data_IF_546534976218
#
_entry.id   IF_546534976218
#
_cell.length_a   1.000
_cell.length_b   1.000
_cell.length_c   1.000
_cell.angle_alpha   90.00
_cell.angle_beta   90.00
_cell.angle_gamma   90.00
#
_symmetry.space_group_name_H-M   'P 1'
#
loop_
_entity.id
_entity.type
_entity.pdbx_description
1 polymer ?
#
# COMPACT_ATOMS: atom_id res chain seq x y z
N UNK A 1 -2.29 16.66 2.21
CA UNK A 1 -2.16 17.13 0.48
C UNK A 1 -3.14 15.85 -0.18
N UNK A 2 -2.93 16.13 -1.17
CA UNK A 2 -4.76 15.57 -2.06
C UNK A 2 -4.51 14.44 -2.71
N UNK A 3 -3.33 14.39 -3.34
CA UNK A 3 -2.51 12.91 -4.64
C UNK A 3 -1.43 12.49 -3.33
N UNK A 4 -1.06 11.27 -4.08
CA UNK A 4 -0.10 10.88 -4.10
C UNK A 4 0.93 11.11 -4.28
N UNK A 5 1.31 12.07 -5.41
CA UNK A 5 2.36 12.62 -5.71
C UNK A 5 2.60 13.86 -5.19
N UNK A 6 1.65 14.70 -4.70
CA UNK A 6 2.10 16.15 -3.56
C UNK A 6 2.45 15.19 -2.25
N UNK A 7 1.96 13.91 -1.76
CA UNK A 7 2.86 13.92 -0.31
C UNK A 7 4.05 13.33 -0.75
N UNK A 8 4.26 12.95 -1.65
CA UNK A 8 6.30 12.10 -2.16
C UNK A 8 6.71 13.78 -2.24
N UNK A 9 6.16 15.07 -2.76
CA UNK A 9 7.07 16.35 -3.58
C UNK A 9 7.10 16.82 -2.01
N UNK A 10 6.25 16.94 -1.46
CA UNK A 10 6.21 17.73 0.14
C UNK A 10 7.03 16.95 1.06
N UNK A 11 7.00 15.75 1.25
CA UNK A 11 8.73 15.34 1.92
C UNK A 11 9.84 14.82 0.80
N UNK A 12 9.50 15.22 -0.22
CA UNK A 12 11.40 15.23 -0.93
C UNK A 12 11.56 16.70 -1.48
N UNK A 13 11.13 17.38 -1.01
CA UNK A 13 11.44 18.84 -0.88
C UNK A 13 11.93 19.73 -0.18
N UNK A 14 11.65 18.80 1.53
CA UNK A 14 11.94 19.35 2.80
C UNK A 14 10.62 20.58 3.47
N UNK A 15 9.49 20.60 2.51
CA UNK A 15 8.61 21.50 3.04
C UNK A 15 8.28 21.25 4.34
N UNK A 16 7.88 19.33 4.24
CA UNK A 16 7.18 19.12 5.72
C UNK A 16 8.47 17.59 6.19
N UNK A 17 8.50 17.57 7.18
CA UNK A 17 9.44 16.66 7.69
C UNK A 17 8.55 15.69 8.34
N UNK A 18 7.63 15.28 9.00
CA UNK A 18 6.46 14.47 9.62
C UNK A 18 5.08 14.76 8.64
N UNK A 19 4.67 13.42 7.92
CA UNK A 19 3.30 13.91 7.88
C UNK A 19 2.90 12.42 7.65
N UNK A 20 1.26 11.93 7.25
CA UNK A 20 0.77 10.67 7.33
C UNK A 20 0.93 10.59 5.24
N UNK A 21 1.13 9.54 5.04
CA UNK A 21 1.26 9.24 3.94
C UNK A 21 1.45 7.37 3.70
N UNK A 22 0.89 7.31 2.06
CA UNK A 22 0.82 5.66 2.23
C UNK A 22 2.14 5.37 2.00
N UNK A 23 2.57 3.95 2.85
CA UNK A 23 3.76 3.33 3.10
C UNK A 23 4.27 3.41 1.36
N UNK A 24 3.91 3.17 0.67
CA UNK A 24 4.41 3.56 -1.24
C UNK A 24 5.16 4.23 -1.22
N UNK A 25 4.46 5.68 -1.01
CA UNK A 25 5.18 7.01 -0.91
C UNK A 25 6.30 6.72 -0.04
N UNK A 26 7.39 6.54 0.81
CA UNK A 26 8.22 6.50 2.05
C UNK A 26 9.25 5.60 0.58
N UNK A 27 8.78 4.56 -0.13
CA UNK A 27 9.93 3.92 -0.94
C UNK A 27 9.52 5.00 -2.30
N UNK A 28 8.93 5.57 -2.64
CA UNK A 28 9.05 6.53 -3.38
C UNK A 28 10.11 7.57 -3.21
N UNK A 29 9.56 8.33 -1.93
CA UNK A 29 11.18 9.41 -1.55
C UNK A 29 12.45 8.89 -1.40
N UNK A 30 12.37 7.51 -0.69
CA UNK A 30 13.70 7.01 -1.03
C UNK A 30 14.63 6.87 -2.48
N UNK A 31 13.53 6.19 -3.19
CA UNK A 31 13.79 6.38 -4.79
C UNK A 31 14.88 7.42 -5.51
N UNK A 32 14.34 8.46 -4.88
CA UNK A 32 15.08 9.49 -5.22
C UNK A 32 16.38 10.20 -4.50
N UNK A 33 17.13 8.80 -3.41
CA UNK A 33 18.09 9.51 -2.82
C UNK A 33 17.81 9.69 -1.39
N UNK A 34 16.65 10.32 -1.06
CA UNK A 34 15.94 11.23 0.12
C UNK A 34 15.77 10.36 1.43
N UNK A 35 16.12 10.28 2.66
CA UNK A 35 16.05 9.07 3.40
C UNK A 35 14.59 9.84 4.05
N UNK A 36 14.36 8.77 4.02
CA UNK A 36 12.80 8.59 4.60
C UNK A 36 12.51 7.36 5.40
N UNK A 37 11.65 6.91 6.81
CA UNK A 37 11.43 6.12 7.47
C UNK A 37 10.11 6.23 7.49
N UNK A 38 9.33 4.76 7.61
CA UNK A 38 7.97 4.97 8.12
C UNK A 38 7.89 4.38 9.44
N UNK A 39 7.46 5.50 10.09
CA UNK A 39 7.23 5.31 11.84
C UNK A 39 6.49 3.98 12.22
N UNK A 40 6.94 3.31 12.82
CA UNK A 40 6.27 2.06 13.68
C UNK A 40 5.20 2.54 14.95
N UNK A 41 4.21 3.27 14.63
CA UNK A 41 3.38 3.91 15.49
C UNK A 41 3.03 3.09 16.68
N UNK A 42 3.19 3.65 17.91
CA UNK A 42 2.66 2.78 18.63
C UNK A 42 0.97 2.71 19.00
N UNK A 43 0.34 3.80 18.92
CA UNK A 43 -0.84 3.82 18.35
C UNK A 43 -1.48 2.65 17.28
N UNK A 44 -0.89 2.39 16.36
CA UNK A 44 -0.81 1.45 15.14
C UNK A 44 -0.79 2.15 13.91
N UNK A 45 -1.80 1.48 13.35
CA UNK A 45 -1.83 2.37 11.28
C UNK A 45 -3.16 2.25 11.42
N UNK A 46 -3.53 3.33 10.68
CA UNK A 46 -4.76 3.43 9.47
C UNK A 46 -4.62 2.72 8.65
N UNK A 47 -5.93 1.83 7.82
CA UNK A 47 -5.09 0.69 6.97
C UNK A 47 -6.25 1.36 6.07
N UNK A 48 -5.95 0.86 4.14
CA UNK A 48 -7.39 0.77 3.94
C UNK A 48 -6.94 0.04 2.54
N UNK A 49 -8.21 -0.61 2.14
CA UNK A 49 -8.10 -1.44 0.74
C UNK A 49 -9.35 -0.91 -0.41
N UNK A 50 -8.61 -1.44 -1.21
CA UNK A 50 -9.33 -1.35 -2.84
C UNK A 50 -10.10 -2.36 -2.89
N UNK A 51 -11.46 -2.48 -3.20
CA UNK A 51 -12.33 -3.36 -3.36
C UNK A 51 -12.77 -3.41 -4.92
N UNK A 52 -12.95 -4.68 -5.51
CA UNK A 52 -12.91 -4.78 -6.97
C UNK A 52 -14.63 -5.54 -6.73
N UNK A 53 -16.29 -4.94 -7.26
CA UNK A 53 -17.45 -5.38 -7.10
C UNK A 53 -18.09 -5.40 -8.63
N UNK A 54 -18.67 -6.72 -8.64
CA UNK A 54 -19.77 -6.56 -9.79
C UNK A 54 -20.72 -5.74 -9.51
N UNK A 55 -21.19 -4.94 -10.41
CA UNK A 55 -22.41 -4.21 -10.23
C UNK A 55 -23.83 -5.35 -10.67
N UNK A 56 -24.56 -5.09 -9.32
CA UNK A 56 -25.76 -5.76 -8.73
C UNK A 56 -26.72 -6.09 -10.65
N UNK A 57 -26.66 -5.56 -11.44
CA UNK A 57 -27.43 -5.64 -12.63
C UNK A 57 -26.82 -6.29 -14.14
N UNK A 58 -25.43 -7.08 -13.43
CA UNK A 58 -24.77 -7.77 -14.44
C UNK A 58 -25.65 -9.26 -14.25
N UNK A 59 -25.67 -9.60 -15.46
CA UNK A 59 -26.22 -11.15 -16.16
C UNK A 59 -25.66 -11.78 -16.87
N UNK A 60 -25.60 -13.33 -17.03
CA UNK A 60 -25.25 -13.89 -18.25
C UNK A 60 -23.80 -13.78 -18.68
N UNK A 61 -23.84 -13.31 -19.82
CA UNK A 61 -21.89 -13.27 -20.10
C UNK A 61 -21.23 -12.04 -19.50
N UNK A 62 -21.81 -11.64 -18.98
CA UNK A 62 -21.13 -10.14 -18.56
C UNK A 62 -21.06 -10.49 -17.39
N UNK A 63 -22.13 -11.00 -16.72
CA UNK A 63 -21.59 -11.49 -15.13
C UNK A 63 -20.04 -12.69 -15.28
N UNK A 64 -20.45 -13.34 -15.99
CA UNK A 64 -19.78 -14.70 -15.98
C UNK A 64 -17.90 -13.94 -16.20
N UNK A 65 -18.01 -12.61 -17.02
CA UNK A 65 -16.41 -11.85 -17.57
C UNK A 65 -16.41 -11.58 -16.49
N UNK A 66 -17.06 -10.60 -15.53
CA UNK A 66 -16.92 -10.20 -14.56
C UNK A 66 -16.51 -11.07 -13.26
N UNK A 67 -16.67 -12.30 -13.51
CA UNK A 67 -16.29 -13.50 -12.81
C UNK A 67 -15.12 -13.95 -12.91
N UNK A 68 -14.79 -14.10 -14.10
CA UNK A 68 -13.37 -14.63 -14.86
C UNK A 68 -12.30 -13.49 -14.60
N UNK A 69 -12.80 -12.23 -14.77
CA UNK A 69 -11.89 -11.63 -14.51
C UNK A 69 -11.09 -11.17 -12.63
N UNK A 70 -11.82 -11.24 -12.13
CA UNK A 70 -12.11 -11.40 -10.48
C UNK A 70 -10.98 -12.79 -10.33
N UNK A 71 -11.34 -13.77 -10.67
CA UNK A 71 -10.57 -14.57 -10.64
C UNK A 71 -9.04 -14.55 -10.84
N UNK A 72 -9.15 -13.85 -12.00
CA UNK A 72 -7.68 -13.55 -12.76
C UNK A 72 -7.00 -12.74 -11.75
N UNK A 73 -7.95 -11.80 -11.27
CA UNK A 73 -7.02 -10.11 -10.40
C UNK A 73 -6.59 -10.93 -9.31
N UNK A 74 -7.17 -11.92 -8.71
CA UNK A 74 -6.65 -12.88 -7.29
C UNK A 74 -5.70 -14.46 -7.96
N UNK A 75 -5.61 -14.24 -8.88
CA UNK A 75 -4.85 -15.98 -9.50
C UNK A 75 -3.56 -15.20 -8.68
N UNK A 76 -3.12 -14.28 -8.38
CA UNK A 76 -1.84 -14.11 -8.08
C UNK A 76 -0.81 -12.90 -8.72
N UNK A 77 -0.92 -12.93 -10.24
CA UNK A 77 -0.30 -12.20 -11.11
C UNK A 77 -0.11 -10.67 -10.71
N UNK A 78 -1.44 -9.57 -10.73
CA UNK A 78 -1.35 -8.74 -10.32
C UNK A 78 -0.83 -8.36 -8.57
N UNK A 79 -1.38 -9.66 -7.91
CA UNK A 79 -0.83 -9.66 -6.28
C UNK A 79 1.16 -9.43 -6.05
N UNK A 80 1.74 -10.31 -7.09
CA UNK A 80 3.23 -10.06 -6.97
C UNK A 80 3.67 -8.73 -7.41
N UNK A 81 2.60 -8.11 -8.63
CA UNK A 81 3.17 -6.96 -9.45
C UNK A 81 2.50 -5.75 -8.54
N UNK A 82 1.89 -5.60 -7.63
CA UNK A 82 1.86 -4.40 -6.76
C UNK A 82 2.56 -4.59 -5.69
N UNK A 83 3.00 -5.80 -5.09
CA UNK A 83 3.77 -6.01 -4.10
C UNK A 83 5.22 -5.10 -3.97
N UNK A 84 5.55 -5.57 -5.64
CA UNK A 84 6.86 -4.83 -5.85
C UNK A 84 6.89 -2.90 -6.12
N UNK A 85 5.56 -2.66 -5.51
CA UNK A 85 5.58 -1.48 -5.41
C UNK A 85 4.97 -0.82 -4.11
N UNK A 86 5.56 -1.87 -3.58
CA UNK A 86 5.08 -1.81 -1.81
C UNK A 86 3.58 -1.89 -0.91
N UNK A 87 2.53 -2.26 -2.38
CA UNK A 87 1.57 -2.64 -1.65
C UNK A 87 1.28 -4.33 -1.50
N UNK A 88 0.12 -4.22 -0.71
CA UNK A 88 0.25 -5.74 -0.49
C UNK A 88 -1.31 -5.86 -1.28
N UNK A 89 -0.98 -7.63 -1.93
CA UNK A 89 -2.34 -7.82 -1.87
C UNK A 89 -2.93 -8.83 -0.70
N UNK A 90 -4.46 -9.01 -1.32
CA UNK A 90 -5.79 -9.71 -0.03
C UNK A 90 -4.97 -10.88 -0.03
N UNK A 91 -4.68 -11.48 -1.09
CA UNK A 91 -4.44 -13.50 -0.79
C UNK A 91 -3.28 -13.45 -1.30
N UNK A 92 -2.13 -12.99 -0.03
CA UNK A 92 -0.82 -12.94 -0.37
C UNK A 92 -0.15 -14.68 -0.60
N UNK A 93 -0.88 -15.57 -0.58
CA UNK A 93 -0.28 -16.92 -1.25
C UNK A 93 -0.53 -17.09 -2.98
N UNK A 94 -1.64 -16.49 -3.35
CA UNK A 94 -1.19 -16.37 -4.82
C UNK A 94 -0.41 -15.32 -5.40
N UNK A 95 -0.12 -14.55 -4.93
CA UNK A 95 0.91 -13.37 -4.92
C UNK A 95 2.51 -13.78 -5.26
N UNK A 96 2.75 -14.76 -3.90
CA UNK A 96 3.80 -15.17 -3.50
C UNK A 96 4.53 -16.00 -4.86
N UNK A 97 3.51 -16.55 -5.29
CA UNK A 97 4.16 -17.76 -6.98
C UNK A 97 4.67 -16.47 -8.54
N UNK A 98 4.24 -15.28 -7.67
CA UNK A 98 4.90 -14.28 -9.09
C UNK A 98 5.97 -13.43 -8.19
N UNK A 99 6.89 -13.68 -7.04
CA UNK A 99 7.84 -13.21 -6.61
C UNK A 99 8.92 -13.93 -6.83
N UNK A 100 9.52 -13.57 -6.40
CA UNK A 100 11.25 -14.18 -6.02
C UNK A 100 11.69 -14.76 -4.61
N UNK A 101 12.18 -15.51 -4.09
CA UNK A 101 12.19 -15.97 -2.67
C UNK A 101 12.60 -14.36 -1.88
N UNK A 102 13.78 -13.25 -2.51
CA UNK A 102 14.37 -12.19 -2.22
C UNK A 102 13.31 -11.10 -1.88
N UNK A 103 12.30 -10.96 -2.86
CA UNK A 103 10.97 -9.91 -3.35
C UNK A 103 10.31 -10.54 -1.90
N UNK A 104 9.51 -11.50 -2.15
CA UNK A 104 8.90 -12.55 -0.94
C UNK A 104 9.45 -12.11 0.53
N UNK A 105 10.65 -12.37 0.57
CA UNK A 105 11.31 -12.36 1.94
C UNK A 105 11.57 -10.85 2.90
N UNK A 106 11.59 -9.81 1.67
CA UNK A 106 11.87 -8.13 2.04
C UNK A 106 10.27 -8.08 2.15
N UNK A 107 9.25 -8.18 1.44
CA UNK A 107 7.67 -7.44 1.23
C UNK A 107 7.14 -8.17 2.39
N UNK A 108 7.59 -9.55 2.53
CA UNK A 108 6.24 -9.79 3.39
C UNK A 108 7.06 -10.93 4.65
N UNK A 109 8.08 -11.59 4.43
CA UNK A 109 8.66 -12.03 5.63
C UNK A 109 9.31 -11.02 6.42
N UNK A 110 9.60 -9.58 6.03
CA UNK A 110 10.14 -8.34 7.07
C UNK A 110 12.08 -8.99 7.00
N UNK A 111 12.67 -9.83 6.07
CA UNK A 111 13.97 -10.05 6.23
C UNK A 111 14.89 -8.84 4.77
N UNK A 112 16.12 -8.61 5.89
CA UNK A 112 16.40 -7.83 4.89
C UNK A 112 16.74 -8.24 3.46
N UNK A 113 16.95 -7.48 2.19
CA UNK A 113 17.28 -7.37 1.13
C UNK A 113 18.14 -7.84 0.45
N UNK A 114 18.66 -9.10 0.04
CA UNK A 114 19.82 -9.78 -0.64
C UNK A 114 20.52 -8.92 -1.50
N UNK A 115 19.49 -8.57 -2.51
CA UNK A 115 19.98 -7.93 -3.25
C UNK A 115 19.07 -6.54 -3.66
N UNK A 116 19.38 -5.96 -4.46
CA UNK A 116 18.32 -5.00 -4.90
C UNK A 116 17.14 -5.19 -5.30
N UNK A 117 15.95 -4.29 -4.62
CA UNK A 117 14.68 -5.00 -5.06
C UNK A 117 14.05 -3.34 -6.20
N UNK A 118 13.65 -3.74 -6.98
CA UNK A 118 13.09 -3.12 -8.31
C UNK A 118 11.41 -3.26 -8.49
N UNK A 119 10.97 -2.52 -8.77
CA UNK A 119 9.27 -2.31 -9.45
C UNK A 119 9.24 -3.27 -10.44
N UNK A 120 8.53 -3.35 -11.18
CA UNK A 120 8.16 -3.76 -12.51
C UNK A 120 8.73 -3.48 -13.77
N UNK A 121 8.79 -1.85 -13.43
CA UNK A 121 9.81 -1.16 -14.75
C UNK A 121 11.04 -1.05 -14.17
N UNK A 122 11.62 -1.78 -13.58
CA UNK A 122 12.69 -1.84 -13.32
C UNK A 122 13.54 -0.67 -12.05
N UNK A 123 12.78 0.13 -11.91
CA UNK A 123 12.83 1.63 -10.63
C UNK A 123 13.40 0.82 -9.86
N UNK A 124 14.95 1.26 -9.20
CA UNK A 124 15.14 1.24 -7.68
C UNK A 124 14.19 1.28 -6.58
N UNK A 125 13.98 0.46 -6.27
CA UNK A 125 12.82 0.32 -4.44
C UNK A 125 13.52 0.63 -3.36
N UNK A 126 14.67 -0.32 -3.35
CA UNK A 126 15.13 -0.42 -1.88
C UNK A 126 16.64 -1.06 -2.46
N UNK A 127 17.67 -0.54 -1.42
CA UNK A 127 19.03 -1.22 -1.65
C UNK A 127 19.17 -2.65 -0.87
N UNK A 128 20.62 -3.06 -1.63
CA UNK A 128 20.78 -4.41 -0.74
C UNK A 128 20.57 -4.33 0.70
N UNK A 129 20.46 -5.16 1.29
CA UNK A 129 20.93 -4.88 3.49
C UNK A 129 19.82 -4.24 4.04
N UNK A 130 18.74 -3.40 3.18
CA UNK A 130 17.82 -3.18 3.44
C UNK A 130 16.69 -3.57 4.32
N UNK A 131 16.37 -3.47 5.33
CA UNK A 131 14.83 -4.13 6.13
C UNK A 131 13.51 -3.26 5.87
N UNK A 132 12.68 -4.06 5.59
CA UNK A 132 11.05 -3.28 5.75
C UNK A 132 10.89 -2.54 6.86
N UNK A 133 10.36 -1.23 6.99
CA UNK A 133 10.35 -0.49 8.54
C UNK A 133 9.09 -1.35 8.54
N UNK A 134 8.83 -1.38 10.04
CA UNK A 134 7.58 -1.84 10.86
C UNK A 134 7.89 -3.03 10.91
N UNK A 135 8.60 -3.88 10.12
CA UNK A 135 8.63 -5.66 9.95
C UNK A 135 7.85 -6.37 8.82
N UNK A 136 7.50 -7.73 9.21
CA UNK A 136 7.00 -8.70 8.39
C UNK A 136 5.37 -7.75 8.13
N UNK A 137 4.73 -8.50 7.15
CA UNK A 137 3.97 -8.40 6.97
C UNK A 137 2.38 -9.12 7.68
N UNK A 138 2.63 -9.57 8.55
CA UNK A 138 2.22 -10.08 10.07
C UNK A 138 2.18 -9.21 10.86
N UNK A 139 3.21 -8.87 11.12
CA UNK A 139 3.77 -7.72 12.35
C UNK A 139 3.13 -6.61 12.35
N UNK A 140 2.69 -5.61 10.92
CA UNK A 140 2.30 -4.57 10.12
C UNK A 140 1.24 -4.63 10.38
N UNK A 141 0.06 -5.88 9.65
CA UNK A 141 -1.07 -6.28 9.90
C UNK A 141 -1.58 -6.10 11.66
N UNK A 142 -0.51 -6.79 12.24
CA UNK A 142 -1.20 -6.93 13.54
C UNK A 142 -1.18 -6.02 14.03
N UNK A 143 -0.88 -4.79 13.69
CA UNK A 143 -0.70 -3.42 14.18
C UNK A 143 -1.66 -2.42 13.83
N UNK A 144 -2.82 -3.30 12.70
CA UNK A 144 -3.86 -1.84 12.18
C UNK A 144 -4.93 -1.61 13.40
N UNK A 145 -5.01 -0.44 13.89
CA UNK A 145 -5.61 -0.33 14.23
C UNK A 145 -7.20 0.21 14.21
N UNK A 146 -6.79 0.95 12.92
CA UNK A 146 -8.62 1.12 11.76
C UNK A 146 -8.84 0.94 10.63
N UNK A 147 -9.81 0.15 10.33
CA UNK A 147 -9.76 0.52 8.60
C UNK A 147 -10.64 1.89 8.14
N UNK A 148 -9.59 2.51 6.82
CA UNK A 148 -10.59 3.24 6.38
C UNK A 148 -12.34 2.99 5.64
N UNK A 149 -13.04 3.07 6.56
CA UNK A 149 -14.51 3.01 5.77
C UNK A 149 -15.45 4.23 5.94
N UNK A 150 -16.32 4.43 5.08
CA UNK A 150 -17.48 5.35 5.53
C UNK A 150 -18.15 4.55 6.98
N UNK A 151 -18.32 5.43 7.65
CA UNK A 151 -18.87 5.39 8.57
C UNK A 151 -20.23 6.08 8.49
N UNK A 152 -20.99 5.92 9.92
CA UNK A 152 -22.70 5.90 10.13
C UNK A 152 -22.52 7.82 10.19
N UNK A 153 -21.31 8.15 10.92
CA UNK A 153 -21.29 9.70 11.19
C UNK A 153 -20.59 10.67 10.11
N UNK A 154 -20.58 9.98 9.26
CA UNK A 154 -19.86 11.13 7.98
C UNK A 154 -20.31 12.44 7.61
N UNK A 155 -21.16 12.89 8.01
CA UNK A 155 -22.14 13.66 7.77
C UNK A 155 -21.59 15.02 8.91
N UNK A 156 -21.38 14.37 10.12
CA UNK A 156 -21.25 15.25 10.96
C UNK A 156 -19.79 15.27 10.86
N UNK A 157 -18.92 14.38 10.65
CA UNK A 157 -17.14 14.18 10.35
C UNK A 157 -17.16 15.64 9.43
N UNK A 158 -17.72 15.48 8.05
CA UNK A 158 -17.59 16.43 6.81
C UNK A 158 -17.68 17.66 7.80
N UNK A 159 -18.72 18.25 8.65
CA UNK A 159 -18.85 19.29 9.11
C UNK A 159 -17.81 19.90 9.91
N UNK A 160 -17.25 18.27 10.98
CA UNK A 160 -16.24 19.14 12.07
C UNK A 160 -15.36 19.46 10.99
N UNK A 161 -14.81 18.55 10.04
CA UNK A 161 -13.53 18.54 9.15
C UNK A 161 -13.90 20.42 8.63
N UNK A 162 -14.95 20.31 8.09
CA UNK A 162 -14.98 21.78 7.09
C UNK A 162 -15.16 23.13 8.40
N UNK A 163 -15.19 23.10 9.43
CA UNK A 163 -15.50 23.70 10.67
C UNK A 163 -13.79 24.09 11.35
N UNK A 164 -13.12 22.85 11.32
CA UNK A 164 -11.66 22.85 11.23
C UNK A 164 -10.68 23.80 10.18
N UNK A 165 -11.08 23.08 9.14
CA UNK A 165 -10.20 23.81 7.74
C UNK A 165 -10.53 25.52 7.69
N UNK A 166 -11.61 25.68 8.25
CA UNK A 166 -12.11 27.34 8.03
C UNK A 166 -12.04 28.08 9.57
N UNK A 167 -11.04 27.52 10.27
CA UNK A 167 -10.58 28.10 11.40
C UNK A 167 -9.30 29.14 11.52
#
# INVERSE_FOLDING_TARGET
WTTFDESVNLMASGEVVIQSMWSPAVTAVRSRGIPCYYAPLKEGYRAWASCIAPMRHLKGLKLDAAYEYLNWYQSGWQGGFIAKQGYYSSVPETAKKFMTADEWGYWYDGKPAKGDIKDPYGTLMEKAGQVRDGGSFWERMGKVACWNTLMDENRYMVRKWNEFVSA
#
